data_IF_425413628352
#
_entry.id   IF_425413628352
#
_cell.length_a   1.000
_cell.length_b   1.000
_cell.length_c   1.000
_cell.angle_alpha   90.00
_cell.angle_beta   90.00
_cell.angle_gamma   90.00
#
_symmetry.space_group_name_H-M   'P 1'
#
loop_
_entity.id
_entity.type
_entity.pdbx_description
1 polymer ?
#
# COMPACT_ATOMS: atom_id res chain seq x y z
N UNK A 1 10.48 -19.34 2.69
CA UNK A 1 10.14 -17.90 3.12
C UNK A 1 8.97 -17.45 2.28
N UNK A 2 7.73 -17.42 2.73
CA UNK A 2 6.51 -17.49 2.40
C UNK A 2 6.13 -16.02 1.60
N UNK A 3 5.70 -16.06 -0.15
CA UNK A 3 5.85 -15.21 -0.14
C UNK A 3 4.33 -14.40 -0.50
N UNK A 4 4.12 -13.02 0.04
CA UNK A 4 3.01 -12.39 0.84
C UNK A 4 2.45 -12.18 -0.48
N UNK A 5 1.39 -13.14 -1.04
CA UNK A 5 0.40 -12.81 -2.33
C UNK A 5 -0.52 -11.62 -1.48
N UNK A 6 -0.94 -11.45 -0.70
CA UNK A 6 -1.74 -10.31 -0.07
C UNK A 6 -1.73 -9.22 -0.67
N UNK A 7 -2.70 -8.10 -0.64
CA UNK A 7 -3.42 -7.23 -0.99
C UNK A 7 -1.73 -6.30 -0.34
N UNK A 8 -0.78 -5.97 -0.76
CA UNK A 8 0.00 -4.95 -0.86
C UNK A 8 -0.20 -3.61 -0.13
N UNK A 9 -1.30 -2.74 -0.69
CA UNK A 9 -1.57 -2.01 -0.16
C UNK A 9 -2.59 -1.77 0.66
N UNK A 10 -2.67 -2.84 1.99
CA UNK A 10 -2.91 -2.75 3.09
C UNK A 10 -2.18 -3.10 4.09
N UNK A 11 -0.81 -3.77 3.73
CA UNK A 11 0.34 -3.20 4.63
C UNK A 11 0.78 -1.94 4.84
N UNK A 12 0.94 -0.84 3.35
CA UNK A 12 0.96 0.33 3.48
C UNK A 12 0.21 1.02 4.58
N UNK A 13 -1.49 0.70 4.40
CA UNK A 13 -2.37 1.77 5.28
C UNK A 13 -2.04 1.32 6.53
N UNK A 14 -1.49 0.12 7.32
CA UNK A 14 -1.06 0.20 8.57
C UNK A 14 -0.17 0.45 9.23
N UNK A 15 0.67 0.57 8.34
CA UNK A 15 2.18 1.23 8.29
C UNK A 15 2.06 2.58 8.66
N UNK A 16 0.99 3.03 7.72
CA UNK A 16 0.63 4.24 7.92
C UNK A 16 1.96 5.41 6.76
N UNK A 17 2.76 4.59 5.86
CA UNK A 17 4.16 4.88 5.47
C UNK A 17 3.83 3.87 3.83
N UNK A 18 4.12 5.00 2.98
CA UNK A 18 4.69 4.34 1.34
C UNK A 18 5.42 3.77 1.44
N UNK A 19 5.24 2.33 1.47
CA UNK A 19 6.21 0.98 1.09
C UNK A 19 6.43 0.71 -0.48
N UNK A 20 5.84 1.82 -1.27
CA UNK A 20 5.94 1.19 -2.71
C UNK A 20 6.34 -0.26 -3.46
N UNK A 21 5.55 -0.75 -2.43
CA UNK A 21 5.69 -2.11 -3.02
C UNK A 21 4.60 -2.80 -3.89
N UNK A 22 4.04 -1.39 -5.40
CA UNK A 22 3.30 -1.54 -6.42
C UNK A 22 3.84 -0.58 -7.50
N UNK A 23 5.56 -0.20 -7.29
CA UNK A 23 5.77 0.62 -8.53
C UNK A 23 4.78 1.52 -9.02
N UNK A 24 4.78 2.08 -9.81
CA UNK A 24 3.73 3.09 -10.76
C UNK A 24 2.34 3.31 -10.19
N UNK A 25 2.09 2.26 -9.45
CA UNK A 25 0.85 2.35 -8.53
C UNK A 25 0.86 3.39 -7.26
N UNK A 26 2.07 3.26 -6.83
CA UNK A 26 2.16 4.02 -5.28
C UNK A 26 2.75 5.31 -5.75
N UNK A 27 3.21 5.85 -6.90
CA UNK A 27 3.15 6.61 -7.36
C UNK A 27 2.23 7.96 -8.04
N UNK A 28 1.28 7.15 -8.29
CA UNK A 28 -0.23 7.90 -8.62
C UNK A 28 -1.23 8.27 -7.77
N UNK A 29 -1.11 9.29 -7.68
CA UNK A 29 -2.77 9.97 -7.15
C UNK A 29 -3.72 8.79 -6.28
N UNK A 30 -3.83 7.70 -7.39
CA UNK A 30 -4.87 6.76 -7.04
C UNK A 30 -3.93 5.76 -5.88
N UNK A 31 -3.21 6.11 -5.31
CA UNK A 31 -3.01 5.44 -4.61
C UNK A 31 -3.91 5.20 -2.96
N UNK A 32 -3.71 4.01 -2.53
CA UNK A 32 -4.97 4.06 -1.67
C UNK A 32 -4.44 4.56 -0.02
N UNK A 33 -3.43 4.64 0.05
CA UNK A 33 -2.89 5.29 1.12
C UNK A 33 -3.48 7.17 1.63
N UNK A 34 -2.87 7.56 0.16
CA UNK A 34 -3.70 9.13 0.10
C UNK A 34 -4.98 9.48 -0.22
N UNK A 35 -5.54 8.25 -0.82
CA UNK A 35 -7.21 8.35 -0.34
C UNK A 35 -7.98 7.58 0.74
N UNK A 36 -7.08 6.91 1.35
CA UNK A 36 -7.26 6.54 2.88
C UNK A 36 -6.84 5.96 3.65
N UNK A 37 -5.93 6.74 4.14
CA UNK A 37 -5.00 6.82 5.85
C UNK A 37 -5.62 6.14 6.50
N UNK A 38 -6.27 5.15 6.45
CA UNK A 38 -6.48 4.53 8.00
C UNK A 38 -6.64 3.16 7.57
N UNK A 39 -6.74 2.26 8.82
CA UNK A 39 -6.37 0.78 8.61
C UNK A 39 -7.78 0.11 8.34
N UNK A 40 -7.55 -0.75 7.47
CA UNK A 40 -8.30 -1.39 6.79
C UNK A 40 -9.07 -2.29 7.55
#
# INVERSE_FOLDING_TARGET
MARYTGSSCKLCRREKQKLFLKGSKCYSEKCPLEKRNYAP
#
